data_IF_130691926008
#
_entry.id   IF_130691926008
#
_cell.length_a   1.000
_cell.length_b   1.000
_cell.length_c   1.000
_cell.angle_alpha   90.00
_cell.angle_beta   90.00
_cell.angle_gamma   90.00
#
_symmetry.space_group_name_H-M   'P 1'
#
loop_
_entity.id
_entity.type
_entity.pdbx_description
1 polymer ?
#
# COMPACT_ATOMS: atom_id res chain seq x y z
N UNK A 1 18.12 -34.36 26.95
CA UNK A 1 17.11 -33.04 27.14
C UNK A 1 18.33 -31.94 27.07
N UNK A 2 17.28 -30.27 25.98
CA UNK A 2 18.79 -29.59 26.61
C UNK A 2 18.37 -29.30 27.42
N UNK A 3 18.90 -28.40 28.71
CA UNK A 3 18.50 -28.00 29.84
C UNK A 3 18.43 -25.94 29.82
N UNK A 4 17.77 -25.54 30.99
CA UNK A 4 18.07 -24.26 30.76
C UNK A 4 19.03 -23.34 30.66
N UNK A 5 19.88 -24.32 31.07
CA UNK A 5 21.62 -23.38 31.37
C UNK A 5 22.02 -23.53 29.73
N UNK A 6 21.85 -24.53 28.95
CA UNK A 6 22.64 -25.02 27.74
C UNK A 6 21.77 -24.29 26.93
N UNK A 7 20.56 -23.99 26.99
CA UNK A 7 19.33 -22.67 25.82
C UNK A 7 19.35 -21.73 26.02
N UNK A 8 19.96 -21.22 27.24
CA UNK A 8 19.97 -20.02 28.14
C UNK A 8 21.47 -19.58 27.31
N UNK A 9 22.57 -20.01 27.24
CA UNK A 9 24.17 -20.03 26.36
C UNK A 9 23.69 -19.77 25.48
N UNK A 10 22.80 -20.61 24.34
CA UNK A 10 22.84 -20.92 22.68
C UNK A 10 22.21 -19.56 22.62
N UNK A 11 20.89 -18.80 23.40
CA UNK A 11 20.37 -17.77 23.18
C UNK A 11 21.42 -16.57 23.18
N UNK A 12 21.58 -16.61 23.97
CA UNK A 12 22.75 -14.85 24.52
C UNK A 12 23.83 -14.89 23.43
N UNK A 13 24.35 -16.32 22.97
CA UNK A 13 25.96 -16.31 22.23
C UNK A 13 25.05 -16.08 20.70
N UNK A 14 24.26 -16.05 19.90
CA UNK A 14 23.60 -16.03 19.31
C UNK A 14 23.08 -14.52 19.16
N UNK A 15 22.35 -13.73 20.49
CA UNK A 15 22.33 -12.15 20.21
C UNK A 15 23.63 -11.69 20.23
N UNK A 16 24.55 -11.97 20.64
CA UNK A 16 25.55 -11.46 20.51
C UNK A 16 26.71 -11.54 19.50
N UNK A 17 26.86 -12.59 18.69
CA UNK A 17 27.21 -12.75 17.43
C UNK A 17 26.23 -11.80 16.33
N UNK A 18 25.05 -11.77 16.61
CA UNK A 18 24.25 -10.82 15.89
C UNK A 18 24.27 -9.49 16.00
N UNK A 19 24.47 -9.03 16.69
CA UNK A 19 24.98 -7.46 17.29
C UNK A 19 26.10 -7.26 16.91
N UNK A 20 26.81 -8.24 16.98
CA UNK A 20 28.70 -8.45 16.95
C UNK A 20 29.25 -7.69 15.29
N UNK A 21 28.13 -8.53 14.51
CA UNK A 21 28.03 -8.64 12.63
C UNK A 21 28.08 -6.99 12.08
N UNK A 22 26.95 -5.81 13.16
CA UNK A 22 26.48 -4.76 12.92
C UNK A 22 27.81 -4.10 13.40
N UNK A 23 28.19 -4.89 14.76
CA UNK A 23 29.70 -3.63 15.31
C UNK A 23 30.93 -4.19 15.16
N UNK A 24 31.08 -4.89 16.28
CA UNK A 24 32.15 -5.76 16.97
C UNK A 24 31.58 -6.48 17.68
N UNK A 25 32.23 -7.74 17.74
CA UNK A 25 32.11 -9.04 18.51
C UNK A 25 32.10 -8.69 20.00
N UNK A 26 33.75 -7.96 20.42
CA UNK A 26 33.88 -7.29 21.36
C UNK A 26 32.77 -6.35 22.12
N UNK A 27 32.68 -5.50 21.33
CA UNK A 27 31.64 -4.67 21.49
C UNK A 27 30.22 -5.18 22.48
N UNK A 28 29.83 -6.07 21.52
CA UNK A 28 28.68 -6.80 22.04
C UNK A 28 28.49 -7.66 22.65
N UNK A 29 29.76 -7.96 23.05
CA UNK A 29 30.18 -8.49 24.42
C UNK A 29 29.78 -7.85 25.59
N UNK A 30 30.41 -6.76 25.76
CA UNK A 30 30.38 -5.86 26.87
C UNK A 30 29.13 -5.41 26.58
N UNK A 31 28.40 -4.91 25.55
CA UNK A 31 26.99 -4.45 25.87
C UNK A 31 26.04 -5.13 26.55
N UNK A 32 26.23 -6.71 26.17
CA UNK A 32 25.33 -7.38 27.03
C UNK A 32 25.53 -8.13 28.03
N UNK A 33 27.04 -7.94 28.60
CA UNK A 33 27.39 -8.04 29.99
C UNK A 33 26.92 -7.08 30.96
N UNK A 34 26.84 -5.98 30.55
CA UNK A 34 26.17 -4.43 31.22
C UNK A 34 24.79 -4.83 31.17
N UNK A 35 24.23 -4.89 29.93
CA UNK A 35 22.64 -4.98 29.97
C UNK A 35 22.21 -6.22 31.41
N UNK A 36 23.09 -7.72 31.22
CA UNK A 36 22.91 -8.47 32.52
C UNK A 36 22.76 -7.63 33.44
N UNK A 37 23.90 -7.77 33.65
CA UNK A 37 24.45 -6.68 35.40
C UNK A 37 23.17 -5.38 35.45
N UNK A 38 22.89 -4.65 34.65
CA UNK A 38 21.54 -3.92 34.94
C UNK A 38 19.87 -4.64 35.21
N UNK A 39 19.88 -5.86 34.74
CA UNK A 39 19.19 -6.65 34.79
C UNK A 39 18.79 -7.61 36.25
N UNK A 40 19.97 -7.86 37.00
CA UNK A 40 20.57 -8.81 38.11
C UNK A 40 19.78 -8.05 39.16
N UNK A 41 19.35 -6.98 39.58
CA UNK A 41 19.13 -6.60 40.13
C UNK A 41 17.38 -7.14 40.69
N UNK A 42 16.96 -7.24 39.54
CA UNK A 42 15.56 -7.89 39.35
C UNK A 42 15.35 -9.56 39.25
N UNK A 43 16.54 -9.63 38.54
CA UNK A 43 16.77 -11.00 37.90
C UNK A 43 18.06 -11.73 38.91
N UNK A 44 18.17 -12.18 40.38
CA UNK A 44 19.50 -12.48 40.91
C UNK A 44 20.28 -13.31 40.06
N UNK A 45 19.25 -14.55 39.61
CA UNK A 45 20.13 -15.24 39.58
C UNK A 45 21.00 -15.13 37.99
N UNK A 46 20.43 -14.14 37.09
CA UNK A 46 21.62 -13.83 35.88
C UNK A 46 22.90 -13.68 36.53
N UNK A 47 23.59 -13.67 37.65
CA UNK A 47 24.79 -13.65 38.02
C UNK A 47 25.35 -14.52 37.75
N UNK A 48 24.86 -15.88 37.49
CA UNK A 48 24.94 -17.12 36.91
C UNK A 48 25.36 -17.49 35.32
N UNK A 49 25.27 -16.38 34.55
CA UNK A 49 25.41 -16.12 33.13
C UNK A 49 27.03 -14.96 33.03
N UNK A 50 27.92 -15.43 32.58
CA UNK A 50 28.99 -15.09 32.37
C UNK A 50 29.31 -14.72 31.21
N UNK A 51 29.83 -13.60 30.33
CA UNK A 51 30.35 -13.41 29.33
C UNK A 51 32.31 -12.95 29.68
N UNK A 52 32.67 -14.18 28.76
CA UNK A 52 34.39 -13.81 28.65
C UNK A 52 34.82 -12.89 27.83
N UNK A 53 35.88 -12.02 27.83
CA UNK A 53 36.55 -10.95 27.00
C UNK A 53 37.10 -12.21 25.92
N UNK A 54 36.29 -11.45 24.91
CA UNK A 54 37.19 -11.95 23.34
C UNK A 54 38.35 -12.31 22.97
N UNK A 55 39.16 -11.30 23.61
CA UNK A 55 40.55 -10.97 23.18
C UNK A 55 41.42 -12.40 23.05
N UNK A 56 41.56 -13.69 23.51
CA UNK A 56 41.91 -14.45 23.44
C UNK A 56 40.96 -15.79 23.30
N UNK A 57 40.34 -16.36 22.74
CA UNK A 57 39.49 -17.61 22.58
C UNK A 57 39.06 -17.41 21.00
N UNK A 58 40.18 -18.23 20.07
CA UNK A 58 39.90 -18.51 19.09
C UNK A 58 38.75 -19.74 19.11
N UNK A 59 38.44 -20.92 19.64
CA UNK A 59 37.70 -21.90 20.22
C UNK A 59 36.83 -22.52 21.34
N UNK A 60 36.77 -20.93 22.18
CA UNK A 60 35.81 -21.32 23.64
C UNK A 60 34.61 -20.73 23.40
N UNK A 61 33.57 -20.78 23.47
CA UNK A 61 32.42 -20.45 23.43
C UNK A 61 32.67 -18.46 24.41
N UNK A 62 32.23 -17.73 23.79
CA UNK A 62 32.48 -16.62 24.66
C UNK A 62 30.98 -16.61 25.60
N UNK A 63 30.27 -16.98 25.88
CA UNK A 63 29.14 -17.20 27.14
C UNK A 63 29.23 -18.33 27.97
N UNK A 64 29.60 -18.60 29.20
CA UNK A 64 29.47 -19.18 30.24
C UNK A 64 28.15 -19.32 31.19
N UNK A 65 27.17 -20.48 31.43
CA UNK A 65 26.07 -20.08 31.81
C UNK A 65 26.43 -21.61 33.03
N UNK A 66 26.25 -21.09 33.90
CA UNK A 66 26.74 -22.04 35.40
C UNK A 66 25.72 -22.96 35.48
N UNK A 67 25.38 -23.86 35.76
CA UNK A 67 24.12 -24.88 36.33
C UNK A 67 23.51 -24.63 37.29
N UNK A 68 23.49 -23.98 38.47
CA UNK A 68 22.69 -23.25 39.41
C UNK A 68 21.30 -23.03 38.49
N UNK A 69 21.52 -22.52 37.14
CA UNK A 69 20.56 -21.40 36.26
C UNK A 69 19.85 -22.75 36.13
N UNK A 70 19.80 -24.59 36.10
CA UNK A 70 18.68 -25.49 35.97
C UNK A 70 18.19 -25.43 37.26
N UNK A 71 18.81 -24.93 37.98
CA UNK A 71 17.43 -24.93 39.23
C UNK A 71 16.28 -24.01 39.50
N UNK A 72 16.66 -23.42 38.99
CA UNK A 72 16.00 -21.78 38.42
C UNK A 72 14.27 -22.42 37.27
N UNK A 73 13.14 -21.75 37.55
CA UNK A 73 11.97 -21.81 36.85
C UNK A 73 12.40 -21.32 35.72
N UNK A 74 12.34 -22.25 34.67
CA UNK A 74 12.76 -22.05 33.13
C UNK A 74 11.54 -21.21 32.66
N UNK A 75 10.41 -20.89 33.23
CA UNK A 75 9.69 -19.85 33.03
C UNK A 75 10.13 -18.54 33.65
N UNK A 76 10.58 -18.16 34.76
CA UNK A 76 11.11 -17.16 35.37
C UNK A 76 12.97 -16.84 34.76
N UNK A 77 13.42 -17.85 34.16
CA UNK A 77 14.27 -17.30 32.86
C UNK A 77 14.01 -16.83 31.69
N UNK A 78 12.91 -17.33 31.13
CA UNK A 78 12.53 -17.07 30.07
C UNK A 78 12.05 -15.48 30.27
N UNK A 79 11.41 -14.69 31.63
CA UNK A 79 10.95 -13.62 31.55
C UNK A 79 12.02 -12.57 31.34
N UNK A 80 13.54 -13.07 32.17
CA UNK A 80 14.17 -11.84 31.94
C UNK A 80 14.84 -12.09 30.74
N UNK A 81 14.66 -12.81 29.99
CA UNK A 81 15.14 -13.20 28.57
C UNK A 81 14.91 -12.57 27.38
N UNK A 82 13.06 -12.46 27.63
CA UNK A 82 12.43 -11.51 26.93
C UNK A 82 12.85 -10.27 27.38
N UNK A 83 12.97 -9.49 28.29
CA UNK A 83 13.39 -8.19 28.58
C UNK A 83 14.32 -7.92 28.48
N UNK A 84 15.22 -8.75 28.23
CA UNK A 84 16.87 -8.71 27.87
C UNK A 84 16.71 -8.55 26.21
N UNK A 85 15.91 -9.01 25.54
CA UNK A 85 15.35 -8.83 23.77
C UNK A 85 14.82 -7.38 23.84
N UNK A 86 14.08 -7.42 24.42
CA UNK A 86 13.02 -5.69 24.54
C UNK A 86 13.99 -4.53 24.85
N UNK A 87 14.94 -4.47 25.83
CA UNK A 87 15.85 -3.76 25.71
C UNK A 87 16.73 -3.33 24.57
N UNK A 88 17.55 -4.67 23.81
CA UNK A 88 17.91 -4.68 22.88
C UNK A 88 16.95 -3.97 21.63
N UNK A 89 15.91 -4.74 21.35
CA UNK A 89 15.30 -4.19 20.51
C UNK A 89 14.97 -2.86 20.74
N UNK A 90 14.87 -1.92 21.43
CA UNK A 90 13.99 -0.58 22.00
C UNK A 90 15.50 0.22 21.30
N UNK A 91 16.41 -0.68 21.85
CA UNK A 91 18.10 0.05 21.24
C UNK A 91 18.39 0.39 19.80
N UNK A 92 17.61 -0.97 19.11
CA UNK A 92 17.60 -0.42 17.66
C UNK A 92 16.44 0.14 17.00
N UNK A 93 16.94 1.43 16.11
CA UNK A 93 16.27 1.72 15.14
C UNK A 93 14.88 0.70 14.56
N UNK A 94 13.58 1.40 13.79
CA UNK A 94 12.84 1.29 13.70
C UNK A 94 13.05 -0.63 12.95
N UNK A 95 13.54 -0.43 11.67
CA UNK A 95 13.95 -1.76 10.51
C UNK A 95 14.92 -2.70 11.35
N UNK A 96 16.20 -2.39 12.22
CA UNK A 96 16.93 -2.60 12.92
C UNK A 96 16.42 -3.94 13.42
N UNK A 97 15.39 -3.23 14.81
CA UNK A 97 14.82 -3.90 15.38
C UNK A 97 13.91 -5.33 14.67
N UNK A 98 12.86 -5.09 13.92
CA UNK A 98 12.53 -6.05 13.42
C UNK A 98 13.53 -7.36 12.81
N UNK A 99 14.47 -7.07 12.38
CA UNK A 99 15.19 -7.96 11.59
C UNK A 99 16.13 -8.84 12.84
N UNK A 100 16.30 -8.15 13.47
CA UNK A 100 16.94 -8.71 14.39
C UNK A 100 16.03 -9.78 15.36
N UNK A 101 14.87 -10.07 15.34
CA UNK A 101 14.23 -10.89 15.86
C UNK A 101 14.17 -12.11 15.11
N UNK A 102 13.47 -11.70 13.49
CA UNK A 102 13.65 -12.83 12.70
C UNK A 102 15.13 -13.06 12.25
N UNK A 103 16.05 -12.36 13.00
CA UNK A 103 17.51 -13.06 12.75
C UNK A 103 18.06 -14.28 13.97
N UNK A 104 17.44 -13.82 14.62
CA UNK A 104 17.66 -14.60 16.41
C UNK A 104 17.03 -15.95 16.08
N UNK A 105 15.71 -15.80 15.47
CA UNK A 105 14.90 -17.54 15.28
C UNK A 105 15.78 -18.05 14.38
N UNK A 106 16.35 -17.46 12.84
CA UNK A 106 16.66 -18.24 11.93
C UNK A 106 18.15 -19.04 12.47
N UNK A 107 19.20 -18.28 12.92
CA UNK A 107 19.89 -18.65 14.00
C UNK A 107 19.92 -19.69 14.66
N UNK A 108 19.35 -19.91 15.70
CA UNK A 108 18.81 -20.22 17.04
C UNK A 108 18.36 -21.34 16.64
N UNK A 109 17.78 -22.20 15.44
CA UNK A 109 17.88 -23.32 15.05
C UNK A 109 15.84 -23.91 15.67
N UNK A 110 15.64 -24.84 14.86
CA UNK A 110 14.30 -25.21 15.00
C UNK A 110 14.26 -25.83 16.72
N UNK A 111 15.37 -26.74 16.81
CA UNK A 111 14.88 -27.13 18.43
C UNK A 111 14.85 -26.06 19.80
N UNK A 112 16.30 -25.79 19.68
CA UNK A 112 15.94 -24.33 20.57
C UNK A 112 14.50 -23.57 20.33
N UNK A 113 14.54 -23.17 19.43
CA UNK A 113 13.21 -21.73 19.34
C UNK A 113 11.87 -23.18 20.35
N UNK A 114 11.98 -24.29 19.74
CA UNK A 114 10.68 -25.11 20.60
C UNK A 114 10.70 -24.56 22.25
N UNK A 115 12.12 -25.06 22.27
CA UNK A 115 12.38 -25.30 23.87
C UNK A 115 12.28 -23.76 24.67
N UNK A 116 12.37 -22.95 23.87
CA UNK A 116 12.07 -21.33 23.95
C UNK A 116 10.61 -21.25 24.16
N UNK A 117 9.77 -21.57 22.94
CA UNK A 117 8.36 -21.53 23.26
C UNK A 117 7.96 -22.37 24.11
N UNK A 118 7.88 -23.48 24.17
CA UNK A 118 7.38 -24.70 25.29
C UNK A 118 7.62 -24.53 26.50
N UNK A 119 9.26 -24.03 27.01
CA UNK A 119 9.28 -24.29 28.46
C UNK A 119 9.79 -23.26 29.36
N UNK A 120 10.31 -22.44 28.27
CA UNK A 120 10.72 -20.82 28.85
C UNK A 120 9.41 -19.41 28.79
N UNK A 121 8.77 -20.34 27.55
CA UNK A 121 7.29 -19.26 27.76
C UNK A 121 7.80 -18.15 26.31
N UNK A 122 9.21 -18.19 25.49
CA UNK A 122 9.65 -17.06 24.96
C UNK A 122 8.75 -17.22 23.20
N UNK A 123 7.97 -16.50 22.72
CA UNK A 123 7.53 -16.38 21.28
C UNK A 123 8.27 -16.02 20.91
N UNK A 124 9.30 -15.97 20.39
CA UNK A 124 9.82 -14.58 19.26
C UNK A 124 9.13 -13.90 18.32
N UNK A 125 7.97 -15.08 17.34
CA UNK A 125 6.86 -14.71 16.47
C UNK A 125 6.29 -13.36 17.27
N UNK A 126 5.61 -13.88 18.36
CA UNK A 126 4.31 -12.78 19.13
C UNK A 126 5.22 -11.71 19.63
N UNK A 127 6.85 -11.53 19.85
CA UNK A 127 7.62 -10.44 20.13
C UNK A 127 7.68 -9.47 18.89
N UNK A 128 8.03 -10.08 17.99
CA UNK A 128 8.22 -9.36 16.50
C UNK A 128 6.85 -8.47 15.84
N UNK A 129 5.51 -9.02 16.10
CA UNK A 129 4.67 -8.82 15.91
C UNK A 129 4.09 -7.59 16.76
N UNK A 130 4.42 -8.28 18.21
CA UNK A 130 4.25 -7.02 19.52
C UNK A 130 5.06 -5.50 19.14
N UNK A 131 6.11 -5.90 18.61
CA UNK A 131 7.32 -4.32 18.66
C UNK A 131 6.56 -3.54 17.46
N UNK A 132 6.15 -4.52 16.28
CA UNK A 132 5.03 -3.78 15.06
C UNK A 132 4.81 -2.88 15.21
N UNK A 133 3.35 -3.30 15.89
CA UNK A 133 2.25 -2.93 16.38
C UNK A 133 2.72 -1.45 17.51
N UNK A 134 3.45 -1.76 18.26
CA UNK A 134 4.20 -0.85 20.08
C UNK A 134 4.65 0.27 18.61
N UNK A 135 4.94 -0.06 17.93
CA UNK A 135 6.05 0.95 17.01
C UNK A 135 4.73 1.80 16.10
N UNK A 136 4.18 1.00 15.16
CA UNK A 136 2.90 1.84 14.42
C UNK A 136 2.10 2.46 15.17
N UNK A 137 1.64 2.22 16.97
CA UNK A 137 0.85 2.92 17.66
C UNK A 137 1.94 4.23 18.03
N UNK A 138 3.25 4.31 18.47
CA UNK A 138 3.59 5.42 19.00
C UNK A 138 4.26 6.43 17.58
N UNK A 139 4.26 5.47 16.72
CA UNK A 139 3.98 6.54 15.31
C UNK A 139 2.76 7.19 14.91
N UNK A 140 1.79 6.82 15.22
CA UNK A 140 0.29 7.46 14.88
C UNK A 140 0.32 8.26 16.36
N UNK A 141 0.57 7.81 17.76
CA UNK A 141 0.01 8.85 18.77
C UNK A 141 0.98 10.66 18.50
N UNK A 142 2.19 10.54 17.81
CA UNK A 142 2.86 11.20 17.34
C UNK A 142 2.73 12.78 16.25
N UNK A 143 1.33 11.70 15.69
CA UNK A 143 0.87 12.39 14.54
C UNK A 143 0.09 13.40 15.07
N UNK A 144 -0.25 15.03 15.04
CA UNK A 144 -1.05 15.77 15.51
C UNK A 144 -1.82 15.77 14.27
N UNK A 145 -2.79 16.79 14.50
CA UNK A 145 -4.29 16.84 13.55
C UNK A 145 -3.84 18.23 12.88
N UNK A 146 -2.86 18.93 13.01
CA UNK A 146 -2.30 19.97 12.12
C UNK A 146 -1.09 18.76 11.14
N UNK A 147 -0.40 18.19 11.51
CA UNK A 147 0.24 17.77 10.47
C UNK A 147 -0.71 16.80 9.53
N UNK A 148 -1.62 15.88 9.90
CA UNK A 148 -2.56 15.68 9.35
C UNK A 148 -3.02 16.51 7.91
N UNK A 149 -3.75 17.36 8.58
CA UNK A 149 -4.13 18.19 7.42
C UNK A 149 -2.78 18.85 6.52
N UNK A 150 -2.04 19.13 7.37
CA UNK A 150 -0.98 19.49 6.41
C UNK A 150 -0.31 18.97 5.13
N UNK A 151 -0.49 17.74 5.93
CA UNK A 151 0.15 16.59 4.38
C UNK A 151 -0.91 16.28 4.14
N UNK A 152 -2.24 16.46 4.03
CA UNK A 152 -3.34 16.18 3.21
C UNK A 152 -3.37 16.91 2.16
N UNK A 153 -3.51 18.47 2.65
CA UNK A 153 -3.38 19.41 1.29
C UNK A 153 -2.22 19.84 0.75
N UNK A 154 -1.18 19.57 0.98
CA UNK A 154 0.14 19.23 0.55
C UNK A 154 -0.12 18.47 -0.62
N UNK A 155 -0.37 17.17 -0.30
CA UNK A 155 -0.32 15.83 -1.47
C UNK A 155 -2.14 16.04 -2.47
N UNK A 156 -2.79 16.73 -1.65
CA UNK A 156 -4.06 17.06 -2.55
C UNK A 156 -3.47 18.24 -4.22
N UNK A 157 -2.68 19.38 -3.38
CA UNK A 157 -1.67 20.53 -4.28
C UNK A 157 -0.76 19.59 -5.18
N UNK A 158 -0.18 18.61 -4.61
CA UNK A 158 0.75 17.34 -5.76
C UNK A 158 0.21 17.06 -6.48
N UNK A 159 -0.96 16.25 -6.40
CA UNK A 159 -2.15 15.63 -7.10
C UNK A 159 -2.38 16.45 -8.42
N UNK A 160 -3.05 17.90 -7.99
CA UNK A 160 -3.54 18.68 -8.61
C UNK A 160 -2.69 19.08 -9.87
N UNK A 161 -1.86 19.64 -9.30
CA UNK A 161 -0.48 19.87 -10.43
C UNK A 161 -0.02 19.07 -11.45
N UNK A 162 0.10 17.67 -11.13
CA UNK A 162 0.22 16.92 -12.09
C UNK A 162 -0.76 16.59 -13.29
N UNK A 163 -2.08 17.09 -13.52
CA UNK A 163 -3.36 17.09 -14.17
C UNK A 163 -2.86 19.11 -14.73
N UNK A 164 -3.02 19.58 -13.84
CA UNK A 164 -3.00 21.13 -14.28
C UNK A 164 -1.51 22.10 -14.37
N UNK A 165 -1.76 22.95 -13.45
CA UNK A 165 -0.03 23.84 -13.10
C UNK A 165 -0.78 24.02 -11.97
N UNK A 166 0.98 23.98 -10.84
CA UNK A 166 0.88 24.24 -10.01
C UNK A 166 0.19 25.74 -9.61
N UNK A 167 0.02 26.67 -9.80
CA UNK A 167 -1.13 28.09 -9.92
C UNK A 167 -1.76 27.42 -9.69
N UNK A 168 -2.38 26.77 -10.86
CA UNK A 168 -3.87 26.30 -10.49
C UNK A 168 -4.44 25.84 -9.44
N UNK A 169 -3.48 24.61 -9.06
CA UNK A 169 -3.55 24.11 -7.85
C UNK A 169 -3.67 24.70 -6.43
N UNK A 170 -2.67 25.46 -6.33
CA UNK A 170 -2.62 26.07 -5.02
C UNK A 170 -3.66 27.25 -4.99
N UNK A 171 -4.13 27.68 -5.91
CA UNK A 171 -5.31 29.01 -6.12
C UNK A 171 -6.32 28.57 -5.64
N UNK A 172 -6.71 27.07 -6.63
CA UNK A 172 -8.02 26.30 -6.00
C UNK A 172 -8.17 25.82 -4.76
N UNK A 173 -6.92 25.38 -3.98
CA UNK A 173 -7.21 24.85 -2.52
C UNK A 173 -7.39 25.85 -2.01
N UNK A 174 -6.70 26.72 -1.96
CA UNK A 174 -6.59 28.24 -1.06
C UNK A 174 -8.15 28.83 -1.18
N UNK A 175 -8.74 28.81 -2.84
CA UNK A 175 -10.04 29.14 -2.58
C UNK A 175 -10.96 28.17 -2.04
N UNK A 176 -11.16 27.09 -2.05
CA UNK A 176 -11.50 25.78 -1.24
C UNK A 176 -11.64 26.33 0.37
N UNK A 177 -10.11 26.21 0.49
CA UNK A 177 -10.07 26.65 2.11
C UNK A 177 -11.13 27.75 2.43
N UNK A 178 -10.58 28.79 1.75
CA UNK A 178 -11.47 30.79 1.61
C UNK A 178 -12.75 29.81 2.27
N UNK A 179 -13.48 29.67 1.03
CA UNK A 179 -15.02 29.19 1.02
C UNK A 179 -15.96 28.53 2.43
N UNK A 180 -14.77 27.44 2.30
CA UNK A 180 -15.29 26.80 3.98
C UNK A 180 -15.50 27.86 5.17
N UNK A 181 -14.38 28.51 4.90
CA UNK A 181 -14.44 29.24 6.33
C UNK A 181 -15.19 29.71 7.41
N UNK A 182 -16.68 30.18 6.22
CA UNK A 182 -17.89 30.48 6.83
C UNK A 182 -18.51 29.39 7.34
N UNK A 183 -18.22 28.21 7.26
CA UNK A 183 -19.11 26.98 7.60
C UNK A 183 -18.14 26.08 8.86
N UNK A 184 -16.99 26.48 8.44
CA UNK A 184 -15.69 25.60 9.85
C UNK A 184 -14.66 26.82 9.88
N UNK A 185 -15.29 27.60 11.01
CA UNK A 185 -14.15 28.39 11.17
C UNK A 185 -12.97 28.53 11.85
N UNK A 186 -12.83 27.18 11.96
CA UNK A 186 -11.41 26.46 12.20
C UNK A 186 -10.28 26.70 11.32
N UNK A 187 -10.77 26.84 10.14
CA UNK A 187 -10.17 27.11 8.68
C UNK A 187 -9.81 28.24 8.72
N UNK A 188 -9.57 29.24 9.41
CA UNK A 188 -8.71 30.78 9.48
C UNK A 188 -7.76 29.91 9.84
N UNK A 189 -7.19 29.16 10.82
CA UNK A 189 -6.50 28.46 11.14
C UNK A 189 -5.19 27.74 10.15
N UNK A 190 -5.21 27.90 8.92
CA UNK A 190 -5.08 27.06 7.96
C UNK A 190 -4.70 28.45 6.68
N UNK A 191 -3.33 28.43 6.14
CA UNK A 191 -2.79 29.64 5.47
C UNK A 191 -2.31 28.48 4.11
N UNK A 192 -2.69 28.74 2.99
CA UNK A 192 -2.26 28.16 1.94
C UNK A 192 -1.52 29.56 1.03
N UNK A 193 0.04 29.18 0.66
CA UNK A 193 0.91 30.33 0.25
C UNK A 193 1.91 30.14 -1.24
N UNK A 194 1.45 30.98 -2.12
CA UNK A 194 1.91 30.52 -3.43
C UNK A 194 3.91 31.29 -3.02
N UNK A 195 4.68 30.10 -2.78
CA UNK A 195 5.92 30.55 -3.03
C UNK A 195 6.79 31.62 -3.72
N UNK A 196 5.98 31.87 -4.60
CA UNK A 196 6.56 33.00 -6.02
C UNK A 196 5.97 33.88 -5.42
N UNK A 197 5.46 34.51 -4.36
CA UNK A 197 5.17 36.06 -3.78
C UNK A 197 5.45 36.04 -2.45
N UNK A 198 6.10 35.01 -1.35
CA UNK A 198 5.79 35.03 0.07
C UNK A 198 7.59 34.37 0.03
N UNK A 199 8.46 34.99 0.16
CA UNK A 199 9.96 34.28 0.65
C UNK A 199 9.97 33.97 1.93
N UNK A 200 10.16 33.16 2.17
CA UNK A 200 10.25 32.25 3.81
C UNK A 200 9.12 31.47 4.37
N UNK A 201 7.87 31.65 3.46
CA UNK A 201 6.70 31.04 4.00
C UNK A 201 6.85 29.86 3.83
N UNK A 202 5.78 29.08 4.18
CA UNK A 202 5.26 27.39 3.78
C UNK A 202 4.30 27.44 2.92
N UNK A 203 4.01 26.94 2.11
CA UNK A 203 3.16 26.63 1.04
C UNK A 203 1.97 26.08 1.39
N UNK A 204 1.73 25.41 2.94
CA UNK A 204 0.59 25.23 3.70
C UNK A 204 1.14 25.11 5.02
N UNK A 205 0.48 25.91 5.53
CA UNK A 205 0.67 26.53 7.10
C UNK A 205 -0.47 26.44 8.04
N UNK A 206 -0.25 25.67 8.32
CA UNK A 206 -1.52 25.32 9.68
C UNK A 206 -1.16 25.31 11.21
N UNK A 207 -1.71 26.87 11.79
CA UNK A 207 -1.47 26.81 13.33
C UNK A 207 -2.10 25.56 14.24
N UNK A 208 -1.78 25.50 15.43
CA UNK A 208 -1.39 24.42 16.02
C UNK A 208 -2.80 24.20 17.10
N UNK A 209 -3.95 25.21 17.24
CA UNK A 209 -5.41 25.79 17.58
C UNK A 209 -6.13 23.95 16.33
N UNK A 210 -5.82 24.03 15.54
CA UNK A 210 -6.06 23.02 14.78
C UNK A 210 -6.49 21.80 15.66
N UNK A 211 -5.51 21.45 16.53
CA UNK A 211 -4.89 20.14 17.44
C UNK A 211 -6.37 20.29 18.25
N UNK A 212 -6.70 21.09 18.81
CA UNK A 212 -7.81 21.09 19.71
C UNK A 212 -9.56 20.86 19.10
N UNK A 213 -9.71 20.96 17.77
CA UNK A 213 -10.64 20.86 17.50
C UNK A 213 -11.19 19.28 16.81
N UNK A 214 -12.10 18.64 16.74
CA UNK A 214 -12.96 18.07 17.38
C UNK A 214 -12.67 16.88 16.02
N UNK A 215 -12.19 15.54 16.30
CA UNK A 215 -11.61 14.85 15.10
C UNK A 215 -12.70 14.63 13.90
N UNK A 216 -14.20 14.56 14.30
CA UNK A 216 -14.96 14.47 13.07
C UNK A 216 -15.37 15.87 12.39
N UNK A 217 -15.49 16.80 13.07
CA UNK A 217 -15.40 18.47 12.32
C UNK A 217 -14.13 18.79 11.21
N UNK A 218 -12.83 18.26 11.87
CA UNK A 218 -11.83 18.32 10.80
C UNK A 218 -12.14 17.69 9.70
N UNK A 219 -12.72 16.17 9.82
CA UNK A 219 -13.26 15.05 9.06
C UNK A 219 -14.22 15.92 8.16
N UNK A 220 -15.26 16.60 8.22
CA UNK A 220 -16.08 17.02 7.78
C UNK A 220 -15.29 18.06 6.80
N UNK A 221 -14.51 19.28 7.16
CA UNK A 221 -14.42 20.10 6.61
C UNK A 221 -13.16 19.00 5.53
N UNK A 222 -12.47 18.37 5.62
CA UNK A 222 -11.28 17.94 4.78
C UNK A 222 -12.11 16.94 3.47
N UNK A 223 -13.84 16.85 3.79
CA UNK A 223 -14.25 15.82 3.11
C UNK A 223 -15.09 17.22 1.92
N UNK A 224 -15.30 18.16 2.89
CA UNK A 224 -15.83 19.20 1.71
C UNK A 224 -14.88 19.50 1.09
N UNK A 225 -13.29 19.52 1.68
CA UNK A 225 -12.58 20.38 0.36
C UNK A 225 -12.14 19.18 -0.97
N UNK A 226 -11.93 17.73 -0.45
CA UNK A 226 -11.65 17.23 -1.37
C UNK A 226 -13.26 16.93 -2.57
N UNK A 227 -14.73 16.56 -2.22
CA UNK A 227 -15.83 16.87 -3.14
C UNK A 227 -15.60 18.07 -3.96
N UNK A 228 -15.34 19.03 -3.22
CA UNK A 228 -15.43 20.31 -4.12
C UNK A 228 -14.08 20.65 -5.23
N UNK A 229 -12.60 19.69 -4.79
CA UNK A 229 -11.79 20.13 -5.50
C UNK A 229 -11.95 18.91 -6.67
N UNK A 230 -12.45 17.82 -6.24
CA UNK A 230 -13.07 16.42 -7.42
C UNK A 230 -14.38 17.22 -8.49
N UNK A 231 -15.29 17.77 -8.29
CA UNK A 231 -16.85 18.38 -8.48
C UNK A 231 -15.60 19.60 -9.37
N UNK A 232 -14.76 20.04 -9.34
CA UNK A 232 -14.42 20.96 -10.17
C UNK A 232 -13.70 20.91 -11.16
N UNK A 233 -12.56 18.97 -11.11
CA UNK A 233 -12.36 18.90 -12.21
C UNK A 233 -12.88 18.21 -13.04
N UNK A 234 -13.90 17.21 -12.48
CA UNK A 234 -14.80 16.36 -13.39
C UNK A 234 -15.94 17.68 -14.10
N UNK A 235 -16.17 18.98 -13.41
CA UNK A 235 -16.65 19.84 -14.26
C UNK A 235 -15.48 20.64 -15.63
N UNK A 236 -14.46 20.12 -15.29
CA UNK A 236 -12.94 20.98 -16.37
C UNK A 236 -12.82 19.75 -17.42
N UNK A 237 -13.39 18.85 -17.58
CA UNK A 237 -13.46 16.71 -18.05
C UNK A 237 -12.29 16.45 -17.41
N UNK A 238 -11.72 16.86 -16.15
CA UNK A 238 -10.18 16.07 -15.51
C UNK A 238 -11.05 15.02 -14.72
N UNK A 239 -9.39 14.24 -13.95
CA UNK A 239 -9.78 12.77 -13.37
C UNK A 239 -9.78 13.10 -12.11
N UNK A 240 -10.88 12.86 -11.04
CA UNK A 240 -10.97 13.16 -9.26
C UNK A 240 -9.33 13.11 -8.91
N UNK A 241 -8.87 13.61 -8.22
CA UNK A 241 -7.73 13.08 -7.47
C UNK A 241 -7.70 12.53 -6.12
N UNK A 242 -8.94 11.51 -5.62
CA UNK A 242 -9.46 10.89 -4.38
C UNK A 242 -8.42 9.75 -4.80
N UNK A 243 -8.64 8.92 -5.97
CA UNK A 243 -7.57 8.13 -5.94
C UNK A 243 -6.01 8.21 -6.10
N UNK A 244 -5.31 9.03 -7.20
CA UNK A 244 -4.22 9.14 -6.56
C UNK A 244 -4.00 9.64 -5.28
N UNK A 245 -4.47 10.80 -4.39
CA UNK A 245 -4.06 10.89 -3.28
C UNK A 245 -3.85 10.28 -2.15
N UNK A 246 -4.37 8.91 -2.55
CA UNK A 246 -4.03 7.71 -1.86
C UNK A 246 -2.62 7.46 -1.21
N UNK A 247 -1.61 7.80 -2.71
CA UNK A 247 -0.59 7.50 -3.42
C UNK A 247 0.89 8.02 -2.92
N UNK A 248 0.07 9.38 -2.08
CA UNK A 248 0.77 10.44 -1.54
C UNK A 248 1.26 10.02 -0.12
N UNK A 249 0.07 9.39 0.78
CA UNK A 249 -0.04 9.51 2.10
C UNK A 249 0.21 8.29 2.62
N UNK A 250 1.18 8.30 3.61
CA UNK A 250 1.70 7.33 4.08
C UNK A 250 0.39 6.82 5.21
N UNK A 251 0.61 5.20 5.12
CA UNK A 251 -0.37 4.35 5.98
C UNK A 251 -0.43 5.44 7.43
N UNK A 252 -0.09 5.52 8.30
CA UNK A 252 0.16 6.56 9.12
C UNK A 252 -0.76 7.47 8.92
N UNK A 253 -0.97 8.52 8.28
CA UNK A 253 -2.02 9.32 7.87
C UNK A 253 -3.02 9.09 7.25
N UNK A 254 -2.93 7.88 6.55
CA UNK A 254 -4.48 7.51 6.52
C UNK A 254 -5.32 6.57 7.23
N UNK A 255 -4.54 6.47 8.07
CA UNK A 255 -5.33 5.51 9.57
C UNK A 255 -5.91 6.85 10.23
N UNK A 256 -4.80 8.40 10.45
CA UNK A 256 -5.37 9.00 10.95
C UNK A 256 -6.27 10.04 10.58
N UNK A 257 -6.57 9.69 8.92
CA UNK A 257 -7.49 10.68 8.30
C UNK A 257 -9.22 9.65 8.50
N UNK A 258 -9.08 8.10 8.37
CA UNK A 258 -9.79 7.34 8.68
C UNK A 258 -10.58 7.73 10.23
N UNK A 259 -9.73 7.71 11.24
CA UNK A 259 -10.03 8.20 13.03
C UNK A 259 -10.43 9.67 13.07
N UNK A 260 -10.72 10.51 11.89
CA UNK A 260 -11.51 11.67 11.68
C UNK A 260 -12.61 11.58 10.84
N UNK A 261 -12.96 10.12 10.20
CA UNK A 261 -13.95 9.57 9.42
C UNK A 261 -13.99 10.26 8.14
N UNK A 262 -12.70 10.24 7.40
CA UNK A 262 -12.20 10.42 6.53
C UNK A 262 -12.00 9.11 5.64
N UNK A 263 -12.57 8.66 5.13
CA UNK A 263 -12.05 7.29 4.38
C UNK A 263 -12.23 7.77 2.30
N UNK A 264 -10.17 8.18 2.55
CA UNK A 264 -10.55 8.38 0.79
C UNK A 264 -10.51 7.21 0.35
N UNK A 265 -12.09 7.24 0.04
CA UNK A 265 -12.59 6.24 -0.89
C UNK A 265 -12.11 6.82 -2.25
N UNK A 266 -11.11 5.88 -3.53
CA UNK A 266 -11.07 5.91 -4.34
C UNK A 266 -12.60 6.11 -4.80
N UNK A 267 -12.79 7.13 -5.94
CA UNK A 267 -14.02 7.43 -6.28
C UNK A 267 -13.78 6.20 -6.99
N UNK A 268 -15.07 5.21 -6.92
CA UNK A 268 -15.01 4.10 -7.57
C UNK A 268 -15.07 4.44 -9.41
N UNK A 269 -13.86 4.14 -9.81
CA UNK A 269 -13.59 4.12 -11.26
C UNK A 269 -15.09 3.73 -11.92
N UNK A 270 -16.29 4.37 -12.37
CA UNK A 270 -17.64 3.76 -12.76
C UNK A 270 -17.20 2.99 -14.06
N UNK A 271 -18.09 2.65 -14.41
CA UNK A 271 -18.25 1.49 -15.18
C UNK A 271 -18.61 2.29 -16.62
N UNK A 272 -18.82 3.59 -16.13
CA UNK A 272 -18.63 4.60 -17.81
C UNK A 272 -17.73 4.79 -17.75
N UNK A 273 -16.54 5.24 -17.07
CA UNK A 273 -15.08 5.50 -17.34
C UNK A 273 -14.41 4.35 -18.07
N UNK A 274 -14.59 2.84 -17.37
CA UNK A 274 -13.89 1.84 -17.27
C UNK A 274 -14.48 1.91 -19.35
N UNK A 275 -15.71 1.16 -19.37
CA UNK A 275 -15.83 1.33 -20.65
C UNK A 275 -15.69 2.20 -21.58
N UNK A 276 -16.02 3.65 -21.34
CA UNK A 276 -14.87 4.62 -22.26
C UNK A 276 -13.67 4.19 -22.53
N UNK A 277 -12.64 4.26 -21.63
CA UNK A 277 -11.29 3.63 -21.61
C UNK A 277 -11.18 2.24 -22.63
N UNK A 278 -12.00 1.49 -22.15
CA UNK A 278 -11.89 0.02 -22.65
C UNK A 278 -12.25 0.50 -24.08
N UNK A 279 -13.09 0.81 -24.89
CA UNK A 279 -13.41 1.34 -26.35
C UNK A 279 -12.57 2.63 -27.24
N UNK A 280 -11.84 3.43 -26.33
CA UNK A 280 -10.36 4.19 -26.73
C UNK A 280 -9.61 3.47 -27.34
N UNK A 281 -9.31 2.43 -25.93
CA UNK A 281 -7.66 1.84 -26.25
C UNK A 281 -8.06 1.07 -27.44
N UNK A 282 -9.39 -0.12 -27.61
CA UNK A 282 -9.64 -0.58 -28.80
C UNK A 282 -9.56 0.18 -30.21
N UNK A 283 -9.89 1.03 -30.20
CA UNK A 283 -9.60 1.89 -31.31
C UNK A 283 -8.55 2.44 -31.47
N UNK A 284 -7.49 2.50 -30.19
CA UNK A 284 -6.40 2.62 -30.56
C UNK A 284 -5.67 1.99 -31.28
N UNK A 285 -5.73 0.38 -30.68
CA UNK A 285 -4.97 -0.74 -31.03
C UNK A 285 -5.60 -0.78 -32.28
N UNK A 286 -6.82 -1.01 -33.17
CA UNK A 286 -7.40 -1.15 -34.17
C UNK A 286 -7.02 -0.21 -35.26
N UNK A 287 -6.47 0.83 -34.94
CA UNK A 287 -6.43 1.92 -35.85
C UNK A 287 -5.08 1.92 -35.86
N UNK A 288 -3.97 1.08 -35.28
CA UNK A 288 -2.56 1.15 -35.71
C UNK A 288 -2.82 -0.04 -36.98
N UNK A 289 -3.48 -1.06 -37.67
CA UNK A 289 -3.25 -1.78 -38.71
C UNK A 289 -4.22 -1.45 -39.54
N UNK A 290 -5.73 -0.33 -39.72
CA UNK A 290 -6.18 0.22 -40.32
C UNK A 290 -6.57 1.43 -40.12
N UNK A 291 -7.10 2.14 -41.29
CA UNK A 291 -7.76 3.61 -40.80
C UNK A 291 -8.91 3.72 -39.40
N UNK A 292 -8.24 4.55 -38.92
CA UNK A 292 -9.19 5.09 -38.06
C UNK A 292 -10.41 4.98 -38.18
N UNK A 293 -11.10 5.53 -38.68
CA UNK A 293 -12.88 5.09 -39.07
C UNK A 293 -13.29 3.65 -40.00
N UNK A 294 -11.92 2.70 -39.78
CA UNK A 294 -12.19 1.46 -40.25
C UNK A 294 -12.02 0.45 -38.47
N UNK A 295 -11.48 1.35 -38.10
CA UNK A 295 -11.55 0.99 -36.42
C UNK A 295 -13.04 1.05 -35.56
N UNK A 296 -13.29 2.53 -35.93
CA UNK A 296 -14.55 2.90 -35.30
C UNK A 296 -15.89 2.01 -35.72
N UNK A 297 -15.60 1.34 -37.20
CA UNK A 297 -16.54 0.62 -38.06
C UNK A 297 -16.55 -0.60 -37.09
N UNK A 298 -15.57 -1.26 -36.47
CA UNK A 298 -15.23 -2.36 -36.55
C UNK A 298 -15.33 -2.32 -35.15
N UNK A 299 -14.97 -1.67 -33.95
CA UNK A 299 -15.63 -1.33 -32.59
C UNK A 299 -17.33 -1.76 -32.45
N UNK A 300 -17.56 -0.47 -33.41
CA UNK A 300 -18.76 -0.40 -33.28
C UNK A 300 -19.54 -1.88 -33.48
N UNK A 301 -19.32 -2.67 -34.91
CA UNK A 301 -19.74 -3.88 -34.98
C UNK A 301 -19.65 -4.99 -33.48
N UNK A 302 -18.89 -4.74 -32.97
CA UNK A 302 -18.55 -5.50 -31.51
C UNK A 302 -19.39 -5.66 -30.88
N UNK A 303 -19.55 -4.17 -30.71
CA UNK A 303 -20.52 -3.83 -29.57
C UNK A 303 -21.97 -4.06 -29.92
N UNK A 304 -22.60 -4.09 -30.95
CA UNK A 304 -23.83 -4.83 -31.73
C UNK A 304 -23.64 -5.92 -31.96
N UNK A 305 -22.91 -6.69 -31.40
CA UNK A 305 -22.37 -8.45 -30.99
C UNK A 305 -23.30 -8.79 -29.63
N UNK A 306 -23.41 -7.89 -28.76
CA UNK A 306 -23.29 -8.32 -27.53
C UNK A 306 -24.86 -6.96 -26.82
N UNK A 307 -25.27 -6.09 -27.73
CA UNK A 307 -26.23 -5.56 -27.36
C UNK A 307 -27.48 -5.80 -27.06
N UNK A 308 -27.24 -7.04 -27.57
CA UNK A 308 -28.89 -7.39 -27.89
C UNK A 308 -29.14 -8.76 -26.04
N UNK A 309 -27.75 -8.48 -25.60
CA UNK A 309 -27.70 -9.05 -24.25
C UNK A 309 -27.59 -8.63 -23.05
N UNK A 310 -26.93 -6.83 -23.30
CA UNK A 310 -26.80 -6.15 -22.59
C UNK A 310 -27.10 -5.04 -22.77
N UNK A 311 -28.56 -4.59 -22.57
CA UNK A 311 -29.32 -3.15 -22.65
C UNK A 311 -28.94 -2.02 -22.90
N UNK A 312 -27.91 -1.68 -21.56
CA UNK A 312 -27.29 -0.77 -21.60
C UNK A 312 -25.72 -0.76 -22.81
N UNK A 313 -25.52 -1.39 -23.15
CA UNK A 313 -24.62 -1.13 -24.92
C UNK A 313 -25.55 -0.24 -25.83
N UNK A 314 -27.15 -1.18 -26.21
CA UNK A 314 -27.45 -0.56 -26.95
C UNK A 314 -27.60 1.15 -27.02
N UNK A 315 -26.94 2.02 -26.23
CA UNK A 315 -26.98 3.62 -26.14
C UNK A 315 -26.05 3.77 -26.28
N UNK A 316 -23.93 2.90 -26.12
CA UNK A 316 -23.12 3.47 -26.47
C UNK A 316 -22.61 3.09 -27.85
N UNK A 317 -22.44 3.89 -28.26
CA UNK A 317 -22.49 4.82 -29.95
C UNK A 317 -20.58 5.27 -29.79
N UNK A 318 -20.13 4.77 -30.98
CA UNK A 318 -18.57 5.85 -31.40
C UNK A 318 -19.07 6.03 -32.29
N UNK A 319 -19.01 7.68 -32.68
CA UNK A 319 -19.00 8.36 -34.16
C UNK A 319 -17.74 8.84 -34.60
N UNK A 320 -17.37 9.37 -35.46
CA UNK A 320 -16.11 10.25 -35.96
C UNK A 320 -16.42 11.22 -35.85
N UNK A 321 -15.02 12.14 -35.54
CA UNK A 321 -15.80 13.38 -35.18
C UNK A 321 -14.98 14.43 -36.08
N UNK A 322 -14.91 15.70 -36.09
CA UNK A 322 -14.70 16.49 -37.86
C UNK A 322 -13.52 17.00 -37.01
N UNK A 323 -13.34 16.70 -35.46
CA UNK A 323 -11.61 17.52 -35.07
C UNK A 323 -10.83 16.48 -35.05
N UNK A 324 -9.37 16.75 -35.65
CA UNK A 324 -8.71 16.11 -35.97
C UNK A 324 -7.69 15.67 -34.75
N UNK A 325 -7.77 16.95 -33.57
CA UNK A 325 -7.60 16.25 -32.80
C UNK A 325 -8.35 15.80 -31.60
N UNK A 326 -9.21 15.38 -31.78
CA UNK A 326 -10.36 14.61 -31.43
C UNK A 326 -11.24 13.38 -32.48
N UNK A 327 -10.52 12.68 -32.64
CA UNK A 327 -10.98 12.22 -33.96
C UNK A 327 -12.12 11.19 -33.71
N UNK A 328 -12.81 11.19 -32.34
CA UNK A 328 -13.86 10.27 -32.37
C UNK A 328 -14.70 10.84 -30.87
N UNK A 329 -16.16 10.90 -31.31
CA UNK A 329 -16.73 10.78 -30.12
C UNK A 329 -17.36 9.80 -29.19
N UNK A 330 -17.18 9.19 -28.23
CA UNK A 330 -17.72 8.04 -27.33
C UNK A 330 -19.05 8.31 -26.23
N UNK A 331 -20.38 7.94 -27.19
CA UNK A 331 -20.70 8.34 -26.44
C UNK A 331 -21.58 7.11 -25.65
N UNK A 332 -21.32 6.76 -23.86
CA UNK A 332 -22.05 6.40 -23.24
C UNK A 332 -23.29 6.91 -22.00
N UNK A 333 -24.35 5.81 -21.92
CA UNK A 333 -25.21 6.42 -20.98
C UNK A 333 -24.78 6.71 -19.54
N UNK A 334 -25.41 7.77 -19.02
CA UNK A 334 -24.82 8.05 -17.65
C UNK A 334 -25.42 6.81 -16.62
N UNK A 335 -26.13 6.51 -16.68
CA UNK A 335 -26.68 4.93 -16.07
C UNK A 335 -26.10 4.03 -16.15
N UNK A 336 -24.82 4.17 -16.91
CA UNK A 336 -23.96 2.45 -16.64
C UNK A 336 -23.48 2.23 -15.38
N UNK A 337 -23.06 3.47 -14.39
CA UNK A 337 -22.26 3.38 -13.26
C UNK A 337 -23.35 2.67 -11.88
N UNK A 338 -24.92 2.48 -12.64
CA UNK A 338 -25.97 1.76 -11.82
C UNK A 338 -25.99 0.40 -12.02
N UNK A 339 -25.14 -0.20 -13.56
CA UNK A 339 -25.52 -1.86 -13.24
C UNK A 339 -24.85 -2.58 -12.39
N UNK A 340 -25.20 -4.00 -12.20
CA UNK A 340 -24.23 -4.58 -11.39
C UNK A 340 -22.92 -5.14 -11.80
N UNK A 341 -21.70 -4.92 -10.90
CA UNK A 341 -20.70 -5.63 -10.97
C UNK A 341 -20.93 -7.08 -11.89
N UNK A 342 -21.55 -7.97 -12.26
CA UNK A 342 -21.70 -8.90 -12.60
C UNK A 342 -22.32 -8.98 -14.25
N UNK A 343 -22.95 -7.70 -14.32
CA UNK A 343 -22.99 -7.26 -15.52
C UNK A 343 -22.15 -6.36 -16.64
N UNK A 344 -21.46 -5.98 -15.75
CA UNK A 344 -20.06 -4.83 -16.31
C UNK A 344 -18.91 -6.25 -16.44
N UNK A 345 -18.55 -6.80 -15.70
CA UNK A 345 -17.38 -7.87 -15.53
C UNK A 345 -18.10 -9.05 -17.17
N UNK A 346 -19.60 -9.28 -17.08
CA UNK A 346 -19.56 -10.25 -18.27
C UNK A 346 -19.58 -9.81 -19.94
N UNK A 347 -20.23 -8.11 -19.53
CA UNK A 347 -19.94 -7.84 -20.59
C UNK A 347 -18.76 -7.21 -21.65
N UNK A 348 -18.17 -7.05 -20.31
CA UNK A 348 -16.39 -6.70 -21.14
C UNK A 348 -15.98 -7.79 -21.43
N UNK A 349 -15.82 -9.03 -20.34
CA UNK A 349 -15.93 -10.39 -20.99
C UNK A 349 -15.98 -10.95 -22.43
N UNK A 350 -17.09 -10.58 -22.86
CA UNK A 350 -18.07 -11.15 -23.75
C UNK A 350 -17.30 -10.16 -24.67
N UNK A 351 -17.46 -8.91 -24.71
CA UNK A 351 -16.21 -8.31 -25.69
C UNK A 351 -14.54 -8.48 -26.23
N UNK A 352 -14.30 -8.28 -25.46
CA UNK A 352 -12.79 -9.49 -25.61
C UNK A 352 -13.16 -10.38 -26.47
N UNK A 353 -13.91 -11.33 -25.64
CA UNK A 353 -13.82 -13.21 -26.77
C UNK A 353 -14.17 -12.32 -27.69
N UNK A 354 -15.39 -12.07 -28.47
CA UNK A 354 -15.66 -11.73 -29.40
C UNK A 354 -14.84 -10.81 -30.84
N UNK A 355 -13.54 -10.18 -29.81
CA UNK A 355 -12.38 -9.57 -30.64
C UNK A 355 -11.54 -10.48 -30.76
N UNK A 356 -11.33 -11.79 -30.04
CA UNK A 356 -10.19 -12.91 -29.97
C UNK A 356 -10.94 -13.54 -31.09
N UNK A 357 -12.01 -14.14 -30.94
CA UNK A 357 -12.52 -14.49 -31.97
C UNK A 357 -12.30 -14.40 -33.63
N UNK A 358 -12.21 -13.00 -33.58
CA UNK A 358 -12.14 -12.27 -34.99
C UNK A 358 -11.18 -12.12 -35.22
N UNK A 359 -9.24 -12.43 -34.28
CA UNK A 359 -8.05 -12.69 -34.69
C UNK A 359 -7.85 -14.26 -34.88
N UNK A 360 -6.08 -14.24 -35.47
CA UNK A 360 -5.76 -15.49 -35.68
C UNK A 360 -4.74 -15.54 -34.42
N UNK A 361 -4.51 -16.65 -34.05
CA UNK A 361 -3.83 -17.27 -32.57
C UNK A 361 -2.85 -16.38 -32.33
N UNK A 362 -1.78 -16.18 -33.36
CA UNK A 362 -1.05 -15.31 -32.96
C UNK A 362 -0.95 -14.19 -33.12
N UNK A 363 -2.14 -13.47 -33.61
CA UNK A 363 -2.36 -11.56 -33.24
C UNK A 363 -3.22 -11.70 -31.75
N UNK A 364 -3.93 -12.83 -31.25
CA UNK A 364 -4.56 -12.58 -29.71
C UNK A 364 -3.59 -12.10 -28.68
N UNK A 365 -3.02 -13.32 -28.60
CA UNK A 365 -1.25 -12.52 -27.51
C UNK A 365 -0.70 -11.58 -28.25
N UNK A 366 -0.40 -10.98 -29.10
CA UNK A 366 -0.15 -9.33 -29.45
C UNK A 366 -1.55 -8.46 -29.25
N UNK A 367 -2.30 -8.77 -29.56
CA UNK A 367 -3.33 -7.82 -29.06
C UNK A 367 -3.78 -7.60 -27.62
N UNK A 368 -3.43 -8.24 -26.88
CA UNK A 368 -3.25 -9.12 -25.12
C UNK A 368 -3.02 -8.26 -24.89
N UNK A 369 -1.07 -8.02 -25.01
CA UNK A 369 -0.03 -7.26 -24.22
C UNK A 369 -0.23 -6.00 -25.13
N UNK A 370 -0.13 -5.86 -26.56
CA UNK A 370 -0.88 -4.11 -26.95
C UNK A 370 -2.27 -3.49 -26.26
N UNK A 371 -3.17 -4.68 -25.71
CA UNK A 371 -4.25 -3.98 -24.40
C UNK A 371 -3.89 -3.56 -23.67
N UNK A 372 -3.09 -3.87 -22.61
CA UNK A 372 -2.58 -4.52 -21.45
C UNK A 372 -1.28 -3.51 -20.77
N UNK A 373 -0.53 -2.62 -22.43
CA UNK A 373 0.34 -1.63 -22.06
C UNK A 373 -0.47 -0.27 -23.01
N UNK A 374 -1.29 -0.08 -23.54
CA UNK A 374 -1.88 1.18 -23.85
C UNK A 374 -2.83 1.47 -22.93
N UNK A 375 -3.83 0.52 -22.39
CA UNK A 375 -4.64 1.19 -21.14
C UNK A 375 -3.96 1.54 -20.17
N UNK A 376 -5.09 3.10 -19.57
CA UNK A 376 -3.85 2.88 -18.71
C UNK A 376 -4.08 2.26 -17.30
N UNK A 377 -3.12 2.31 -16.71
CA UNK A 377 -2.79 1.12 -15.21
C UNK A 377 -3.91 1.08 -14.94
N UNK A 378 -5.06 1.97 -14.19
CA UNK A 378 -5.60 2.59 -12.94
C UNK A 378 -6.68 2.06 -13.63
N UNK A 379 -7.05 2.03 -14.93
CA UNK A 379 -8.51 1.26 -15.64
C UNK A 379 -8.26 -0.35 -15.74
N UNK A 380 -6.73 -1.00 -16.15
CA UNK A 380 -6.51 -2.27 -16.25
C UNK A 380 -6.63 -2.78 -14.82
N UNK A 381 -5.88 -2.19 -14.10
CA UNK A 381 -6.59 -2.90 -12.21
C UNK A 381 -8.08 -2.91 -12.06
N UNK A 382 -8.78 -2.32 -12.30
CA UNK A 382 -10.46 -2.07 -12.37
C UNK A 382 -11.03 -2.67 -12.61
N UNK A 383 -10.69 -3.11 -14.09
CA UNK A 383 -10.72 -4.17 -15.15
C UNK A 383 -10.48 -5.85 -14.32
N UNK A 384 -9.57 -6.14 -13.83
CA UNK A 384 -9.16 -7.22 -13.28
C UNK A 384 -9.40 -7.38 -11.52
N UNK A 385 -9.99 -6.11 -11.01
CA UNK A 385 -10.80 -6.27 -9.66
C UNK A 385 -12.23 -6.59 -10.07
N UNK A 386 -12.53 -6.27 -11.16
CA UNK A 386 -14.08 -6.47 -11.73
C UNK A 386 -14.27 -7.94 -11.82
N UNK A 387 -13.13 -8.65 -12.11
CA UNK A 387 -13.32 -9.95 -12.56
C UNK A 387 -12.83 -10.52 -13.78
N UNK A 388 -12.35 -9.88 -14.69
CA UNK A 388 -12.07 -9.65 -16.12
C UNK A 388 -11.06 -10.26 -16.07
N UNK A 389 -10.50 -11.44 -16.24
CA UNK A 389 -9.21 -11.97 -15.99
C UNK A 389 -8.60 -12.41 -17.81
N UNK A 390 -7.46 -11.48 -17.87
CA UNK A 390 -7.30 -11.88 -19.68
C UNK A 390 -6.09 -13.08 -19.64
N UNK A 391 -5.99 -13.11 -18.26
CA UNK A 391 -4.63 -15.09 -18.77
C UNK A 391 -6.10 -15.95 -18.66
N UNK A 392 -7.10 -15.67 -17.98
CA UNK A 392 -8.27 -17.21 -18.18
C UNK A 392 -9.05 -16.63 -19.32
N UNK A 393 -9.47 -15.82 -20.12
CA UNK A 393 -9.44 -15.34 -21.41
C UNK A 393 -8.57 -15.94 -22.35
N UNK A 394 -7.18 -15.80 -22.28
CA UNK A 394 -6.50 -16.52 -22.85
C UNK A 394 -6.06 -17.86 -22.98
N UNK A 395 -6.32 -18.68 -21.95
CA UNK A 395 -6.24 -20.14 -21.51
C UNK A 395 -8.01 -20.53 -21.98
N UNK A 396 -8.49 -20.27 -22.15
CA UNK A 396 -10.14 -20.48 -22.73
C UNK A 396 -9.95 -20.52 -24.53
N UNK A 397 -8.87 -19.80 -24.82
CA UNK A 397 -9.28 -19.73 -26.42
C UNK A 397 -8.31 -20.80 -26.83
N UNK A 398 -7.13 -21.00 -26.07
CA UNK A 398 -5.93 -22.57 -26.13
C UNK A 398 -6.48 -23.73 -26.25
N UNK A 399 -7.64 -23.72 -25.26
CA UNK A 399 -8.49 -25.19 -25.40
C UNK A 399 -9.60 -25.17 -25.76
N UNK A 400 -9.86 -24.16 -26.72
CA UNK A 400 -11.13 -24.29 -27.97
C UNK A 400 -10.69 -24.66 -29.01
N UNK A 401 -8.89 -23.87 -29.42
CA UNK A 401 -8.50 -24.33 -30.72
C UNK A 401 -7.96 -25.71 -30.52
N UNK A 402 -7.15 -26.34 -29.49
CA UNK A 402 -7.27 -27.66 -29.09
C UNK A 402 -8.12 -29.00 -29.60
N UNK A 403 -9.72 -28.32 -29.40
CA UNK A 403 -10.85 -29.45 -29.23
C UNK A 403 -10.93 -29.28 -30.69
N UNK A 404 -10.86 -28.06 -31.68
CA UNK A 404 -11.44 -28.19 -33.17
C UNK A 404 -10.22 -29.09 -34.10
N UNK A 405 -8.73 -28.92 -33.40
CA UNK A 405 -8.02 -29.93 -34.15
C UNK A 405 -8.43 -31.22 -34.10
N UNK A 406 -8.80 -31.44 -32.76
CA UNK A 406 -8.96 -32.98 -32.34
C UNK A 406 -10.16 -33.82 -32.95
N UNK A 407 -10.96 -32.99 -33.75
CA UNK A 407 -12.06 -33.22 -34.54
C UNK A 407 -12.28 -33.18 -36.18
N UNK A 408 -10.70 -32.70 -36.65
CA UNK A 408 -10.16 -32.49 -37.89
C UNK A 408 -9.29 -33.86 -38.31
N UNK A 409 -8.79 -34.59 -37.17
CA UNK A 409 -8.20 -35.79 -37.35
C UNK A 409 -9.01 -36.99 -37.27
#
# INVERSE_FOLDING_TARGET
>A
MRDTADVTRQFIQIIIEIIGRKTSEEYAAVAIRNLLKKLQPVYPFLQNIEIKNTRSLELESCVMVRDPLNTIDPKAVGIALKELVKIIMKSFGKTAGYFFIRETRDKIGIEYDMILLKTMNIDLTLMQSSYIVEKKEISLLKIEKSDVIRRFLKALIEVLEKQTSKTFAITLIAQRVYALRQQYSFLTNISINDLRYTLGSEEVAIQAEINTIEPRDLGRAIKSILYETDKTLMDLGRNPVAGDLKTYLTSEYLVKLEEMGVTIAVYEIGYTAIFKEVIKTLIIIMGKTSSESSAIVMVNSFLRKIDSKFIFLTQVKVESAPNPDEPYHITIPNNLDTISETDARRALQQLFEIIMDSLSEKMITEFLQNFKSTIEKKYLTKIEEIGVNFHMIELHQEMLTQREEKYLK
#
